data_IF_290502969817
#
_entry.id   IF_290502969817
#
_cell.length_a   1.000
_cell.length_b   1.000
_cell.length_c   1.000
_cell.angle_alpha   90.00
_cell.angle_beta   90.00
_cell.angle_gamma   90.00
#
_symmetry.space_group_name_H-M   'P 1'
#
loop_
_entity.id
_entity.type
_entity.pdbx_description
1 polymer ?
#
# COMPACT_ATOMS: atom_id res chain seq x y z
N UNK A 1 -6.82 15.80 -3.91
CA UNK A 1 -5.80 16.09 -5.81
C UNK A 1 -6.39 14.38 -6.60
N UNK A 2 -6.96 13.68 -6.84
CA UNK A 2 -7.60 12.76 -8.02
C UNK A 2 -6.12 12.73 -9.02
N UNK A 3 -5.28 12.19 -8.76
CA UNK A 3 -3.84 12.04 -9.92
C UNK A 3 -4.49 10.92 -10.62
N UNK A 4 -5.12 11.64 -11.81
CA UNK A 4 -5.55 10.78 -13.32
C UNK A 4 -4.63 10.86 -13.79
N UNK A 5 -4.03 9.36 -14.17
CA UNK A 5 -2.99 8.51 -14.93
C UNK A 5 -4.35 8.68 -15.74
N UNK A 6 -3.84 7.97 -17.40
CA UNK A 6 -4.75 7.54 -18.16
C UNK A 6 -4.50 6.15 -18.26
N UNK A 7 -4.42 5.61 -16.93
CA UNK A 7 -5.07 4.32 -16.94
C UNK A 7 -6.04 3.32 -17.73
N UNK A 8 -5.28 2.06 -18.17
CA UNK A 8 -6.05 1.66 -19.25
C UNK A 8 -7.27 0.80 -18.54
N UNK A 9 -8.64 0.77 -18.57
CA UNK A 9 -9.87 -0.11 -17.99
C UNK A 9 -9.07 -1.60 -17.17
N UNK A 10 -8.16 -2.28 -17.99
CA UNK A 10 -7.95 -3.58 -16.99
C UNK A 10 -6.80 -3.02 -15.69
N UNK A 11 -6.17 -1.96 -15.66
CA UNK A 11 -5.46 -1.56 -14.36
C UNK A 11 -6.24 -0.75 -13.66
N UNK A 12 -7.06 0.21 -14.22
CA UNK A 12 -8.59 0.68 -13.35
C UNK A 12 -9.24 -0.68 -12.57
N UNK A 13 -9.70 -1.48 -13.47
CA UNK A 13 -10.52 -2.28 -11.96
C UNK A 13 -9.87 -2.77 -11.11
N UNK A 14 -8.31 -3.42 -11.50
CA UNK A 14 -7.41 -3.86 -10.51
C UNK A 14 -7.17 -2.63 -9.35
N UNK A 15 -6.69 -1.32 -9.38
CA UNK A 15 -6.64 -0.10 -8.34
C UNK A 15 -7.90 -0.69 -7.54
N UNK A 16 -9.01 -0.40 -8.49
CA UNK A 16 -10.71 -0.46 -7.87
C UNK A 16 -10.81 -1.84 -6.83
N UNK A 17 -10.16 -3.18 -7.50
CA UNK A 17 -10.06 -3.85 -6.45
C UNK A 17 -9.36 -3.90 -5.22
N UNK A 18 -8.16 -3.73 -5.53
CA UNK A 18 -6.88 -2.97 -4.26
C UNK A 18 -7.38 -2.20 -3.16
N UNK A 19 -8.66 -0.81 -3.74
CA UNK A 19 -9.11 -0.09 -3.12
C UNK A 19 -10.14 -0.76 -2.10
N UNK A 20 -10.99 -1.64 -3.10
CA UNK A 20 -11.76 -2.34 -1.82
C UNK A 20 -11.53 -2.83 -0.98
N UNK A 21 -10.88 -4.23 -1.33
CA UNK A 21 -10.02 -4.52 -0.22
C UNK A 21 -8.83 -3.83 0.80
N UNK A 22 -8.67 -2.53 0.73
CA UNK A 22 -7.88 -2.26 1.68
C UNK A 22 -9.34 -1.19 2.34
N UNK A 23 -10.12 -0.59 1.85
CA UNK A 23 -11.05 0.06 2.48
C UNK A 23 -11.85 -0.74 3.39
N UNK A 24 -12.08 -2.26 3.49
CA UNK A 24 -12.45 -3.58 4.19
C UNK A 24 -11.69 -3.35 4.93
N UNK A 25 -10.79 -3.47 4.92
CA UNK A 25 -9.40 -3.86 5.67
C UNK A 25 -9.87 -2.21 7.01
N UNK A 26 -9.82 -1.16 6.34
CA UNK A 26 -9.55 0.28 7.27
C UNK A 26 -11.07 0.87 7.37
N UNK A 27 -11.51 0.67 9.19
CA UNK A 27 -12.92 0.89 9.35
C UNK A 27 -12.99 2.50 9.30
N UNK A 28 -11.95 2.92 9.25
CA UNK A 28 -12.04 5.13 9.15
C UNK A 28 -12.23 5.01 7.24
N UNK A 29 -12.89 5.88 7.31
CA UNK A 29 -13.28 6.07 5.70
C UNK A 29 -12.53 7.61 5.55
N UNK A 30 -11.19 7.29 5.67
CA UNK A 30 -10.00 8.88 5.34
C UNK A 30 -10.05 8.54 4.20
N UNK A 31 -9.43 9.30 3.09
CA UNK A 31 -9.01 9.46 1.73
C UNK A 31 -7.64 9.43 1.73
N UNK A 32 -7.30 8.03 1.92
CA UNK A 32 -6.16 7.47 2.00
C UNK A 32 -5.65 7.03 0.57
N UNK A 33 -4.40 7.63 0.49
CA UNK A 33 -3.45 7.49 -1.18
C UNK A 33 -2.81 5.90 -0.83
N UNK A 34 -2.89 5.15 -1.97
CA UNK A 34 -2.37 4.16 -1.19
C UNK A 34 -2.00 3.63 -2.42
N UNK A 35 -0.37 2.81 -2.15
CA UNK A 35 0.45 2.32 -3.40
C UNK A 35 0.40 0.70 -3.29
N UNK A 36 1.20 -0.22 -3.93
CA UNK A 36 1.64 -1.27 -3.41
C UNK A 36 2.96 -1.36 -3.38
N UNK A 37 3.37 -2.36 -2.16
CA UNK A 37 4.55 -2.61 -2.11
C UNK A 37 4.68 -4.33 -2.15
N UNK A 38 6.48 -4.19 -3.08
CA UNK A 38 6.28 -5.62 -4.26
C UNK A 38 8.29 -6.12 -3.39
N UNK A 39 8.41 -7.73 -3.30
CA UNK A 39 9.72 -8.01 -3.27
C UNK A 39 10.82 -6.89 -3.77
N UNK A 40 11.71 -7.34 -3.74
CA UNK A 40 13.20 -6.63 -4.16
C UNK A 40 13.23 -6.77 -6.35
N UNK A 41 12.22 -8.06 -6.62
CA UNK A 41 12.18 -8.51 -7.60
C UNK A 41 11.02 -7.71 -8.59
N UNK A 42 10.30 -6.50 -8.00
CA UNK A 42 9.14 -6.40 -8.53
C UNK A 42 7.85 -7.31 -8.49
N UNK A 43 7.76 -8.43 -7.70
CA UNK A 43 6.74 -9.66 -7.78
C UNK A 43 6.49 -9.69 -6.35
N UNK A 44 4.92 -10.14 -6.46
CA UNK A 44 4.27 -9.97 -5.78
C UNK A 44 5.14 -11.52 -4.55
N UNK A 45 5.61 -10.91 -3.00
CA UNK A 45 6.71 -11.63 -2.54
C UNK A 45 5.66 -12.83 -2.38
N UNK A 46 6.40 -14.30 -2.53
CA UNK A 46 6.40 -15.56 -2.08
C UNK A 46 6.96 -15.61 -0.77
N UNK A 47 7.61 -14.92 -0.51
CA UNK A 47 8.38 -14.91 1.16
C UNK A 47 8.62 -13.14 1.15
N UNK A 48 8.50 -12.63 2.53
CA UNK A 48 8.31 -10.39 2.50
C UNK A 48 7.65 -10.48 3.09
N UNK A 49 7.59 -8.59 3.31
CA UNK A 49 7.06 -8.43 4.46
C UNK A 49 5.28 -8.54 4.32
N UNK A 50 4.40 -8.85 3.14
CA UNK A 50 3.22 -9.11 3.12
C UNK A 50 2.93 -10.18 3.77
N UNK A 51 3.65 -11.39 3.62
CA UNK A 51 3.45 -12.87 4.31
C UNK A 51 4.05 -12.74 5.97
N UNK A 52 4.48 -12.34 5.98
CA UNK A 52 4.69 -11.67 7.65
C UNK A 52 3.62 -10.92 8.48
N UNK A 53 2.55 -10.59 7.22
CA UNK A 53 1.44 -9.99 7.92
C UNK A 53 0.34 -10.70 7.50
N UNK A 54 0.36 -11.42 7.15
CA UNK A 54 -0.49 -12.44 6.68
C UNK A 54 -1.58 -12.59 5.55
N UNK A 55 -0.75 -11.72 4.66
CA UNK A 55 -0.77 -11.37 3.04
C UNK A 55 -0.10 -12.12 1.93
N UNK A 56 -0.98 -11.67 0.71
CA UNK A 56 0.24 -11.45 -0.35
C UNK A 56 0.96 -10.73 -1.23
N UNK A 57 -0.04 -9.88 -0.69
CA UNK A 57 0.41 -8.24 -1.12
C UNK A 57 0.38 -7.38 0.10
N UNK A 58 0.82 -6.50 0.26
CA UNK A 58 0.89 -5.51 1.34
C UNK A 58 0.94 -4.46 0.32
N UNK A 59 -0.63 -3.59 0.94
CA UNK A 59 -0.54 -2.20 0.35
C UNK A 59 -0.87 -1.09 1.64
N UNK A 60 0.17 -0.09 1.03
CA UNK A 60 0.47 1.11 2.04
C UNK A 60 -0.50 2.64 1.69
N UNK A 61 -1.02 2.63 2.81
CA UNK A 61 -2.02 3.70 2.53
C UNK A 61 -1.40 4.76 3.54
N UNK A 62 -1.73 6.00 2.86
CA UNK A 62 -0.49 6.91 3.83
C UNK A 62 -1.36 8.01 3.39
N UNK A 63 -1.51 9.17 4.80
CA UNK A 63 -2.45 10.32 4.72
C UNK A 63 -1.65 11.13 5.45
N UNK A 64 -1.22 12.99 5.47
CA UNK A 64 -0.95 13.82 6.21
C UNK A 64 -2.50 14.45 6.87
N UNK A 65 -3.18 14.24 7.28
CA UNK A 65 -4.58 14.77 8.17
C UNK A 65 -5.07 13.45 8.66
N UNK A 66 -5.15 13.28 9.83
CA UNK A 66 -3.78 13.30 10.63
C UNK A 66 -2.69 12.36 10.20
N UNK A 67 -1.94 12.98 10.64
CA UNK A 67 -0.16 12.29 9.76
C UNK A 67 0.13 11.03 9.88
N UNK A 68 -0.33 10.02 9.22
CA UNK A 68 -0.41 8.56 9.40
C UNK A 68 0.12 7.28 8.18
N UNK A 69 0.67 6.47 8.38
CA UNK A 69 0.57 5.37 7.73
C UNK A 69 -0.33 3.96 8.14
N UNK A 70 -0.70 3.11 7.25
CA UNK A 70 -1.14 2.19 7.46
C UNK A 70 -0.76 1.25 6.05
N UNK A 71 -0.57 -0.08 7.23
CA UNK A 71 -0.01 -1.35 6.25
C UNK A 71 -0.85 -2.17 6.19
N UNK A 72 -1.69 -2.56 5.41
CA UNK A 72 -2.10 -3.47 4.89
C UNK A 72 -1.97 -5.09 4.10
N UNK A 73 -2.34 -6.02 4.96
CA UNK A 73 -1.68 -7.05 4.45
C UNK A 73 -3.28 -7.31 3.22
N UNK A 74 -2.83 -7.45 1.82
CA UNK A 74 -4.73 -8.34 0.93
C UNK A 74 -4.31 -9.33 0.54
N UNK A 75 -5.01 -9.62 0.32
CA UNK A 75 -5.20 -11.13 -0.43
C UNK A 75 -5.05 -10.93 -2.37
N UNK A 76 -4.40 -10.96 -3.13
CA UNK A 76 -3.79 -10.79 -4.08
C UNK A 76 -5.11 -11.39 -5.19
N UNK A 77 -5.27 -13.39 -4.34
CA UNK A 77 -6.09 -13.96 -5.49
C UNK A 77 -7.06 -13.49 -5.18
N UNK A 78 -7.64 -13.23 -4.28
CA UNK A 78 -9.32 -12.25 -3.81
C UNK A 78 -9.47 -10.95 -4.63
N UNK A 79 -8.45 -10.22 -4.83
CA UNK A 79 -8.09 -9.21 -5.48
C UNK A 79 -8.40 -9.57 -7.02
N UNK A 80 -8.22 -10.04 -7.56
CA UNK A 80 -7.66 -10.28 -8.68
C UNK A 80 -8.94 -11.47 -9.19
N UNK A 81 -9.57 -11.88 -8.72
CA UNK A 81 -11.28 -12.69 -8.48
C UNK A 81 -11.95 -11.60 -8.78
N UNK A 82 -11.96 -10.74 -8.15
CA UNK A 82 -12.70 -9.24 -7.98
C UNK A 82 -13.00 -8.49 -9.48
N UNK A 83 -11.71 -8.53 -10.22
CA UNK A 83 -11.40 -7.93 -11.44
C UNK A 83 -11.84 -8.92 -12.72
N UNK A 84 -12.41 -10.23 -12.21
CA UNK A 84 -12.51 -11.06 -13.04
C UNK A 84 -13.97 -11.06 -13.05
N UNK A 85 -14.56 -10.85 -11.87
CA UNK A 85 -15.69 -10.81 -12.03
C UNK A 85 -16.74 -9.61 -12.84
N UNK A 86 -16.13 -8.47 -12.49
CA UNK A 86 -15.72 -6.97 -12.59
C UNK A 86 -16.19 -7.34 -14.32
N UNK A 87 -15.14 -7.72 -14.97
CA UNK A 87 -14.65 -7.80 -16.54
C UNK A 87 -16.24 -8.66 -17.01
N UNK A 88 -17.20 -9.36 -16.09
CA UNK A 88 -18.11 -10.32 -16.46
C UNK A 88 -19.64 -9.99 -16.47
N UNK A 89 -19.39 -8.42 -15.80
CA UNK A 89 -20.56 -7.61 -15.38
C UNK A 89 -21.35 -8.11 -14.05
N UNK A 90 -20.64 -8.72 -13.22
CA UNK A 90 -20.92 -9.60 -12.23
C UNK A 90 -20.14 -8.33 -10.76
N UNK A 91 -21.25 -8.03 -10.29
CA UNK A 91 -20.81 -7.57 -8.83
C UNK A 91 -20.04 -8.41 -7.58
N UNK A 92 -19.20 -8.17 -7.59
CA UNK A 92 -17.94 -8.98 -6.19
C UNK A 92 -19.49 -8.24 -5.22
N UNK A 93 -19.08 -9.58 -3.78
CA UNK A 93 -19.17 -9.52 -2.80
C UNK A 93 -18.56 -8.59 -2.11
N UNK A 94 -18.79 -8.67 -0.36
CA UNK A 94 -17.72 -8.09 0.03
C UNK A 94 -16.49 -8.15 0.29
N UNK A 95 -15.31 -7.26 0.24
CA UNK A 95 -13.82 -8.19 0.30
C UNK A 95 -14.18 -8.54 2.04
N UNK A 96 -12.82 -9.67 1.86
CA UNK A 96 -12.20 -9.74 3.41
C UNK A 96 -11.47 -8.82 3.84
N UNK A 97 -11.81 -8.39 5.24
CA UNK A 97 -10.96 -7.20 6.12
C UNK A 97 -9.83 -8.41 6.48
N UNK A 98 -8.58 -7.76 5.85
CA UNK A 98 -7.47 -8.22 7.26
C UNK A 98 -6.99 -7.31 8.53
N UNK A 99 -6.06 -7.39 9.68
CA UNK A 99 -6.01 -6.69 10.26
C UNK A 99 -4.99 -5.36 9.58
N UNK A 100 -5.15 -4.75 9.50
CA UNK A 100 -4.08 -3.26 9.09
C UNK A 100 -3.05 -2.89 10.59
N UNK A 101 -1.94 -2.74 10.08
CA UNK A 101 -1.32 -1.67 11.05
C UNK A 101 -0.84 -0.47 10.91
N UNK A 102 -1.63 0.42 11.91
CA UNK A 102 -1.16 1.64 11.92
C UNK A 102 0.46 1.81 12.29
N UNK A 103 1.27 3.13 12.01
CA UNK A 103 2.49 3.28 12.16
C UNK A 103 1.77 4.88 11.65
N UNK A 104 2.27 5.49 13.53
CA UNK A 104 2.00 7.00 13.46
C UNK A 104 2.71 7.26 14.31
N UNK A 105 3.10 8.65 14.59
CA UNK A 105 3.69 10.15 15.39
C UNK A 105 4.04 8.81 16.94
N UNK A 106 3.57 8.31 17.42
CA UNK A 106 3.16 7.76 18.47
C UNK A 106 3.56 6.19 19.04
N UNK A 107 3.99 5.17 17.96
CA UNK A 107 4.35 4.41 17.71
C UNK A 107 5.41 4.35 16.88
N UNK A 108 5.98 5.40 15.95
CA UNK A 108 7.10 5.42 15.16
C UNK A 108 8.70 5.22 16.50
N UNK A 109 9.32 4.33 16.30
CA UNK A 109 10.50 4.15 16.04
C UNK A 109 11.98 5.01 16.13
N UNK A 110 11.76 4.49 14.04
CA UNK A 110 12.73 5.13 13.29
C UNK A 110 11.82 4.79 12.07
N UNK A 111 12.64 5.73 10.83
CA UNK A 111 12.55 5.39 9.69
C UNK A 111 13.61 5.99 8.77
N UNK A 112 14.16 4.84 7.93
CA UNK A 112 14.89 5.16 7.06
C UNK A 112 14.78 5.28 5.34
N UNK A 113 14.54 5.75 4.35
CA UNK A 113 14.70 5.39 2.85
C UNK A 113 16.25 5.56 2.12
N UNK A 114 16.26 4.13 1.61
CA UNK A 114 17.38 4.21 0.72
C UNK A 114 16.94 3.30 -0.72
N UNK A 115 17.23 4.16 -1.37
CA UNK A 115 17.11 3.87 -2.69
C UNK A 115 15.39 3.24 -3.15
N UNK A 116 14.86 2.76 -3.46
CA UNK A 116 13.58 2.15 -3.32
C UNK A 116 12.90 1.59 -2.10
N UNK A 117 13.64 1.66 -1.28
CA UNK A 117 13.40 1.27 0.19
C UNK A 117 12.98 1.79 1.40
N UNK A 118 11.92 1.67 1.81
CA UNK A 118 11.58 2.57 2.52
C UNK A 118 11.97 1.39 4.06
N UNK A 119 12.54 1.40 5.24
CA UNK A 119 12.81 0.23 6.69
C UNK A 119 11.80 1.35 7.68
N UNK A 120 11.03 0.86 7.95
CA UNK A 120 10.09 1.39 9.16
C UNK A 120 10.59 0.54 10.07
N UNK A 121 10.42 1.07 11.55
CA UNK A 121 10.88 0.13 12.98
C UNK A 121 9.75 1.43 13.88
N UNK A 122 8.96 0.30 14.21
CA UNK A 122 7.74 0.36 15.23
C UNK A 122 8.69 0.57 16.91
N UNK A 123 7.64 1.16 17.79
CA UNK A 123 8.75 1.24 19.53
C UNK A 123 7.80 -0.02 19.75
N UNK A 124 7.14 -1.28 19.09
CA UNK A 124 7.05 -2.61 19.32
C UNK A 124 8.32 -3.39 19.04
N UNK A 125 9.35 -3.01 18.75
CA UNK A 125 10.36 -3.36 18.22
C UNK A 125 10.42 -4.35 16.63
N UNK A 126 9.03 -4.14 16.15
CA UNK A 126 8.68 -4.84 14.67
C UNK A 126 9.62 -3.56 13.85
N UNK A 127 10.16 -4.42 12.78
CA UNK A 127 11.11 -3.97 11.88
C UNK A 127 10.34 -4.15 10.61
N UNK A 128 10.22 -3.09 9.26
CA UNK A 128 9.88 -3.73 8.02
C UNK A 128 10.48 -3.15 6.77
N UNK A 129 10.33 -3.86 5.79
CA UNK A 129 11.27 -3.00 4.63
C UNK A 129 9.96 -2.98 4.09
N UNK A 130 9.60 -1.74 2.86
CA UNK A 130 8.75 -1.78 2.29
C UNK A 130 9.82 -1.30 0.65
N UNK A 131 9.43 -2.04 -0.31
CA UNK A 131 10.24 -1.81 -1.59
C UNK A 131 9.31 -1.32 -2.30
N UNK A 132 9.27 -0.22 -3.09
CA UNK A 132 8.53 0.83 -3.65
C UNK A 132 9.04 1.04 -5.24
N UNK A 133 8.28 0.46 -6.22
CA UNK A 133 8.52 0.01 -7.78
C UNK A 133 7.32 1.13 -8.49
N UNK A 134 7.78 2.02 -8.87
CA UNK A 134 6.98 3.18 -9.90
C UNK A 134 6.05 1.98 -10.95
N UNK A 135 6.79 0.75 -10.97
CA UNK A 135 5.57 -0.17 -12.14
C UNK A 135 5.62 -1.65 -11.63
N UNK A 136 4.73 -2.00 -11.09
CA UNK A 136 4.81 -3.40 -10.67
C UNK A 136 3.70 -4.12 -11.57
N UNK A 137 4.46 -5.51 -11.88
CA UNK A 137 3.93 -6.18 -12.48
C UNK A 137 3.69 -7.55 -11.95
N UNK A 138 1.77 -8.29 -11.89
CA UNK A 138 1.65 -9.54 -11.38
C UNK A 138 1.88 -11.09 -12.33
N UNK A 139 2.65 -11.90 -11.97
CA UNK A 139 2.93 -13.04 -12.61
C UNK A 139 1.38 -13.29 -13.10
N UNK A 140 0.28 -13.65 -12.04
CA UNK A 140 -1.24 -13.81 -12.29
C UNK A 140 -1.44 -13.01 -13.79
N UNK A 141 -1.47 -12.07 -14.20
CA UNK A 141 -1.96 -10.85 -14.47
C UNK A 141 -0.83 -9.92 -15.38
N UNK A 142 0.15 -10.95 -16.24
CA UNK A 142 1.44 -10.37 -17.21
C UNK A 142 1.17 -9.34 -18.05
N UNK A 143 -0.59 -8.68 -18.81
CA UNK A 143 -0.62 -8.29 -19.68
C UNK A 143 -1.05 -6.77 -19.06
N UNK A 144 -1.07 -6.99 -17.20
CA UNK A 144 -1.62 -5.61 -16.69
C UNK A 144 -0.33 -5.30 -15.81
N UNK A 145 0.09 -4.20 -15.89
CA UNK A 145 0.78 -2.98 -15.41
C UNK A 145 0.35 -2.41 -14.45
N UNK A 146 0.72 -2.31 -13.08
CA UNK A 146 0.14 -0.98 -12.22
C UNK A 146 1.36 -0.58 -11.82
N UNK A 147 0.60 0.70 -12.79
CA UNK A 147 1.92 2.22 -12.78
C UNK A 147 1.32 2.99 -11.59
N UNK A 148 2.29 3.36 -10.69
CA UNK A 148 1.92 4.12 -9.31
C UNK A 148 3.70 4.92 -9.02
N UNK A 149 4.55 4.77 -10.46
CA UNK A 149 5.37 6.28 -10.11
C UNK A 149 5.30 7.87 -9.61
N UNK A 150 4.02 7.67 -9.59
CA UNK A 150 3.36 9.79 -9.19
C UNK A 150 2.87 9.55 -7.84
N UNK A 151 2.69 8.06 -7.09
CA UNK A 151 2.13 7.52 -6.15
C UNK A 151 3.14 7.15 -5.13
N UNK A 152 4.28 6.84 -5.90
CA UNK A 152 5.67 6.08 -5.15
C UNK A 152 6.37 8.05 -4.75
N UNK A 153 6.30 8.94 -5.69
CA UNK A 153 6.85 10.54 -5.98
C UNK A 153 6.04 11.15 -4.75
N UNK A 154 4.71 11.23 -4.82
CA UNK A 154 3.89 11.86 -3.69
C UNK A 154 4.42 10.61 -1.93
N UNK A 155 4.83 9.45 -1.86
CA UNK A 155 5.01 8.95 -0.82
C UNK A 155 6.24 9.12 -0.01
N UNK A 156 7.47 9.51 -1.30
CA UNK A 156 8.38 10.02 -0.60
C UNK A 156 8.50 11.61 -0.19
N UNK A 157 8.17 12.47 -1.13
CA UNK A 157 7.32 13.83 -0.34
C UNK A 157 6.67 14.05 0.87
N UNK A 158 5.95 12.55 1.08
CA UNK A 158 4.96 12.56 2.45
C UNK A 158 6.15 11.68 3.50
N UNK A 159 7.00 10.61 2.89
CA UNK A 159 8.17 10.75 4.10
C UNK A 159 8.79 12.05 4.90
N UNK A 160 9.23 12.62 3.83
CA UNK A 160 10.17 13.59 4.16
C UNK A 160 9.13 14.48 5.06
N UNK A 161 7.98 14.97 5.13
CA UNK A 161 7.07 15.58 5.75
C UNK A 161 6.79 14.99 7.14
N UNK A 162 6.74 13.39 7.06
CA UNK A 162 6.80 12.95 8.64
C UNK A 162 7.29 12.65 9.27
N UNK A 163 8.60 13.03 8.77
CA UNK A 163 10.44 12.99 9.66
C UNK A 163 10.08 14.15 10.02
N UNK A 164 10.15 15.08 9.42
CA UNK A 164 9.61 16.78 10.17
C UNK A 164 9.18 16.85 10.63
N UNK A 165 7.67 16.07 11.06
CA UNK A 165 6.23 16.39 12.16
C UNK A 165 7.14 15.50 13.20
N UNK A 166 7.60 14.34 13.07
CA UNK A 166 7.92 13.35 14.29
C UNK A 166 9.56 14.63 14.88
N UNK A 167 10.34 15.29 14.37
CA UNK A 167 11.30 15.61 14.23
C UNK A 167 11.16 17.04 15.49
N UNK A 168 9.82 17.67 14.90
CA UNK A 168 9.67 19.00 15.50
C UNK A 168 8.62 17.84 17.40
N UNK A 169 8.19 17.09 17.21
CA UNK A 169 7.58 16.53 18.02
C UNK A 169 8.45 15.98 19.26
N UNK A 170 9.80 15.51 19.06
CA UNK A 170 10.94 15.38 20.19
C UNK A 170 11.24 16.35 20.48
N UNK A 171 11.67 17.30 19.74
CA UNK A 171 12.26 18.44 20.23
C UNK A 171 11.48 19.40 20.96
N UNK A 172 9.88 19.00 20.93
CA UNK A 172 8.90 20.20 22.10
C UNK A 172 9.08 19.23 23.29
#
# INVERSE_FOLDING_TARGET
>A
MVIVTERSQPEQHLVDALRVSFDASVMNFGSYNILCTVDRLGVPAKEGAARAWGGSLLLVGYRREPVEIVLCPVDLDEALDRVRLLRQGIEPGPAAGAVPTLVNLTNLAGMASQDNVVEVTLSTGRRMKLDLHGQVRFDQFPEIALHQRRDVEDFYEFIDYFMDVVERMNAA
#
